data_IF_789920699645
#
_entry.id   IF_789920699645
#
_cell.length_a   1.000
_cell.length_b   1.000
_cell.length_c   1.000
_cell.angle_alpha   90.00
_cell.angle_beta   90.00
_cell.angle_gamma   90.00
#
_symmetry.space_group_name_H-M   'P 1'
#
loop_
_entity.id
_entity.type
_entity.pdbx_description
1 polymer ?
#
# COMPACT_ATOMS: atom_id res chain seq x y z
N UNK A 1 2.00 -1.05 -8.20
CA UNK A 1 3.17 -0.46 -8.73
C UNK A 1 4.57 -1.41 -8.22
N UNK A 2 5.06 -1.19 -9.29
CA UNK A 2 6.60 -2.19 -9.62
C UNK A 2 7.97 -1.34 -9.94
N UNK A 3 9.04 -1.88 -9.48
CA UNK A 3 10.23 -1.30 -9.61
C UNK A 3 10.97 -1.98 -9.96
N UNK A 4 11.92 -1.64 -11.35
CA UNK A 4 13.53 -2.66 -12.03
C UNK A 4 14.35 -3.38 -11.15
N UNK A 5 14.34 -1.93 -10.63
CA UNK A 5 16.07 -2.09 -9.55
C UNK A 5 15.58 -3.06 -8.80
N UNK A 6 16.78 -3.92 -8.56
CA UNK A 6 17.42 -4.91 -7.10
C UNK A 6 17.30 -3.81 -5.67
N UNK A 7 15.84 -3.24 -4.81
CA UNK A 7 15.71 -2.61 -4.25
C UNK A 7 16.27 -3.83 -2.88
N UNK A 8 16.98 -3.52 -1.73
CA UNK A 8 17.49 -3.90 -0.07
C UNK A 8 16.02 -3.44 0.26
N UNK A 9 15.45 -3.95 0.91
CA UNK A 9 13.88 -3.94 1.56
C UNK A 9 14.47 -3.01 2.78
N UNK A 10 15.89 -2.91 3.11
CA UNK A 10 15.74 -2.21 4.75
C UNK A 10 16.16 -0.38 3.96
N UNK A 11 16.16 -0.03 2.92
CA UNK A 11 16.63 1.41 2.49
C UNK A 11 14.99 2.23 1.92
N UNK A 12 14.10 2.05 1.54
CA UNK A 12 12.64 1.99 1.50
C UNK A 12 11.97 1.91 2.01
N UNK A 13 10.70 3.14 1.88
CA UNK A 13 9.16 3.06 2.43
C UNK A 13 8.30 3.14 1.40
N UNK A 14 7.34 2.32 1.41
CA UNK A 14 6.05 2.33 0.14
C UNK A 14 4.75 2.86 0.94
N UNK A 15 4.68 4.31 0.46
CA UNK A 15 3.04 4.66 0.75
C UNK A 15 2.46 4.46 -0.49
N UNK A 16 0.70 3.53 -0.36
CA UNK A 16 0.05 3.14 -1.17
C UNK A 16 -1.08 4.87 -0.56
N UNK A 17 -1.50 5.50 -1.30
CA UNK A 17 -2.39 6.93 -1.19
C UNK A 17 -3.52 6.86 -2.16
N UNK A 18 -4.55 6.78 -1.81
CA UNK A 18 -5.91 6.93 -2.62
C UNK A 18 -6.12 8.43 -2.52
N UNK A 19 -5.64 9.11 -3.80
CA UNK A 19 -6.27 10.59 -4.08
C UNK A 19 -7.59 11.00 -4.35
N UNK A 20 -8.64 11.44 -3.50
CA UNK A 20 -9.88 11.75 -3.59
C UNK A 20 -9.51 13.30 -3.76
N UNK A 21 -11.05 13.51 -4.17
CA UNK A 21 -10.81 15.18 -4.94
C UNK A 21 -10.01 16.47 -4.31
N UNK A 22 -9.43 16.44 -2.66
CA UNK A 22 -9.00 17.33 -1.98
C UNK A 22 -7.92 16.72 -1.39
N UNK A 23 -7.79 15.09 -1.10
CA UNK A 23 -6.91 14.83 0.40
C UNK A 23 -6.48 13.13 -0.05
N UNK A 24 -5.49 13.22 -0.31
CA UNK A 24 -4.66 12.06 0.02
C UNK A 24 -5.01 11.20 1.16
N UNK A 25 -5.50 9.81 1.02
CA UNK A 25 -6.25 8.97 1.93
C UNK A 25 -4.68 7.73 1.67
N UNK A 26 -4.08 7.81 3.32
CA UNK A 26 -3.25 6.43 3.62
C UNK A 26 -4.06 5.21 4.01
N UNK A 27 -3.75 3.96 2.16
CA UNK A 27 -4.33 2.88 2.06
C UNK A 27 -3.31 2.14 2.95
N UNK A 28 -2.24 2.22 2.85
CA UNK A 28 -1.18 1.16 3.68
C UNK A 28 0.28 1.50 3.17
N UNK A 29 0.68 1.76 4.42
CA UNK A 29 2.20 2.06 4.80
C UNK A 29 3.09 0.51 4.61
N UNK A 30 3.71 0.52 3.76
CA UNK A 30 5.12 -0.94 4.03
C UNK A 30 6.55 0.35 4.67
N UNK A 31 7.22 -0.17 5.79
CA UNK A 31 8.24 0.18 5.97
C UNK A 31 9.07 -0.40 6.56
N UNK A 32 10.23 -0.33 7.14
CA UNK A 32 11.63 -0.95 7.99
C UNK A 32 11.04 -2.73 7.96
N UNK A 33 10.88 -2.81 6.56
CA UNK A 33 10.60 -4.55 6.24
C UNK A 33 9.34 -4.83 6.73
N UNK A 34 8.19 -4.09 7.01
CA UNK A 34 6.88 -4.92 7.95
C UNK A 34 5.72 -3.62 6.93
N UNK A 35 4.84 -4.07 7.00
CA UNK A 35 3.63 -3.62 6.39
C UNK A 35 3.00 -3.00 7.59
N UNK A 36 2.62 -1.74 7.66
CA UNK A 36 1.56 -1.15 9.00
C UNK A 36 0.43 -0.41 8.76
N UNK A 37 -0.19 -1.64 8.80
CA UNK A 37 -2.19 -1.64 8.86
C UNK A 37 -2.61 -0.36 10.01
N UNK A 38 -1.68 -0.05 11.18
CA UNK A 38 -2.09 0.78 11.97
C UNK A 38 -1.91 2.25 11.80
N UNK A 39 -1.18 2.73 10.49
CA UNK A 39 -0.74 3.67 9.21
C UNK A 39 -1.82 4.00 8.64
N UNK A 40 -2.83 3.02 8.06
CA UNK A 40 -3.97 3.16 7.31
C UNK A 40 -5.21 4.07 8.32
N UNK A 41 -5.45 4.60 6.69
CA UNK A 41 -7.18 4.97 7.07
C UNK A 41 -7.96 4.17 7.97
N UNK A 42 -8.78 4.44 8.51
CA UNK A 42 -9.94 3.13 9.16
C UNK A 42 -10.63 2.79 8.31
N UNK A 43 -10.92 3.24 6.35
CA UNK A 43 -11.56 2.78 5.47
C UNK A 43 -10.78 1.66 5.01
N UNK A 44 -9.54 1.71 5.24
CA UNK A 44 -8.93 0.56 4.55
C UNK A 44 -8.43 -0.11 5.87
N UNK A 45 -8.35 0.08 6.98
CA UNK A 45 -8.13 -1.26 8.05
C UNK A 45 -8.67 -2.29 7.80
N UNK A 46 -7.69 -3.60 7.85
CA UNK A 46 -8.05 -5.36 7.63
C UNK A 46 -8.60 -5.62 6.27
N UNK A 47 -8.60 -4.23 5.65
CA UNK A 47 -9.20 -4.61 3.97
C UNK A 47 -8.05 -4.76 3.30
N UNK A 48 -6.46 -4.33 3.31
CA UNK A 48 -5.71 -3.84 2.47
C UNK A 48 -4.66 -4.82 3.06
N UNK A 49 -3.67 -5.62 2.28
CA UNK A 49 -2.28 -6.20 2.18
C UNK A 49 -1.53 -6.17 0.88
N UNK A 50 0.17 -6.32 1.63
CA UNK A 50 1.18 -6.25 0.57
C UNK A 50 0.57 -7.80 0.20
N UNK A 51 1.31 -8.02 -1.22
CA UNK A 51 1.85 -9.35 -1.59
C UNK A 51 3.46 -9.49 -1.20
N UNK A 52 3.67 -9.77 0.44
CA UNK A 52 5.15 -9.52 0.93
C UNK A 52 5.97 -10.10 0.22
N UNK A 53 5.56 -11.51 -0.11
CA UNK A 53 6.56 -12.54 -0.89
C UNK A 53 7.04 -11.57 -2.13
N UNK A 54 6.50 -10.88 -2.89
CA UNK A 54 6.93 -10.01 -4.22
C UNK A 54 7.47 -8.83 -3.75
N UNK A 55 7.40 -8.24 -2.60
CA UNK A 55 8.45 -7.09 -2.09
C UNK A 55 10.22 -7.46 -2.70
N UNK A 56 10.83 -8.32 -2.83
CA UNK A 56 11.90 -8.63 -2.98
C UNK A 56 12.32 -8.89 -4.01
N UNK A 57 11.63 -8.75 -4.72
CA UNK A 57 11.20 -8.83 -6.80
C UNK A 57 11.03 -7.12 -7.24
N UNK A 58 11.21 -6.28 -6.24
CA UNK A 58 10.45 -4.94 -6.68
C UNK A 58 8.94 -4.77 -6.64
N UNK A 59 8.06 -5.63 -6.60
CA UNK A 59 6.96 -5.51 -6.90
C UNK A 59 6.06 -5.00 -5.62
N UNK A 60 5.00 -4.02 -5.71
CA UNK A 60 5.01 -3.41 -4.32
C UNK A 60 3.43 -3.37 -4.65
N UNK A 61 2.74 -4.38 -5.56
CA UNK A 61 0.80 -4.38 -5.48
C UNK A 61 0.05 -4.47 -4.58
N UNK A 62 -0.58 -4.37 -3.93
CA UNK A 62 -1.71 -4.51 -2.73
C UNK A 62 -3.00 -5.04 -3.41
N UNK A 63 -3.35 -5.92 -2.12
CA UNK A 63 -4.63 -6.42 -2.34
C UNK A 63 -5.85 -5.85 -1.50
N UNK A 64 -7.19 -4.91 -2.22
CA UNK A 64 -8.47 -4.50 -1.28
C UNK A 64 -9.16 -5.46 -1.78
N UNK A 65 -9.81 -6.10 -0.52
CA UNK A 65 -10.49 -6.96 0.25
C UNK A 65 -12.12 -6.35 0.45
N UNK A 66 -12.80 -6.91 0.37
CA UNK A 66 -14.23 -6.34 0.73
C UNK A 66 -14.53 -5.01 -0.12
N UNK A 67 -14.27 -4.80 -1.71
CA UNK A 67 -14.54 -3.48 -2.26
C UNK A 67 -15.85 -2.76 -1.94
N UNK A 68 -15.34 -1.50 -2.26
CA UNK A 68 -16.88 -0.93 -1.85
C UNK A 68 -16.76 0.37 -3.27
N UNK A 69 -17.76 0.72 -3.23
CA UNK A 69 -18.07 2.05 -4.16
C UNK A 69 -17.42 3.33 -3.80
N UNK A 70 -16.96 3.22 -2.61
CA UNK A 70 -16.27 4.49 -1.66
C UNK A 70 -15.11 4.70 -1.68
N UNK A 71 -14.71 3.17 -2.77
CA UNK A 71 -13.24 3.05 -3.03
C UNK A 71 -12.56 3.15 -4.10
N UNK A 72 -13.69 3.87 -5.02
CA UNK A 72 -13.41 4.71 -6.45
C UNK A 72 -12.33 5.50 -6.65
N UNK A 73 -11.05 5.54 -6.99
CA UNK A 73 -10.25 7.03 -7.13
C UNK A 73 -8.78 6.41 -7.70
N UNK A 74 -8.17 7.29 -7.72
CA UNK A 74 -6.99 6.96 -8.25
C UNK A 74 -5.84 6.44 -7.28
N UNK A 75 -5.42 5.85 -7.34
CA UNK A 75 -4.00 4.97 -6.14
C UNK A 75 -2.66 4.85 -6.78
#
# INVERSE_FOLDING_TARGET
CSVDSHITPEDFEVSWKKTDEDEDIMVLLYQNNEASPEASDERYRDRVEFFTDEIPKGNFSLRLKSVRTEDKGVY
#
